data_IF_511080810271
#
_entry.id   IF_511080810271
#
_cell.length_a   1.000
_cell.length_b   1.000
_cell.length_c   1.000
_cell.angle_alpha   90.00
_cell.angle_beta   90.00
_cell.angle_gamma   90.00
#
_symmetry.space_group_name_H-M   'P 1'
#
loop_
_entity.id
_entity.type
_entity.pdbx_description
1 polymer ?
#
# COMPACT_ATOMS: atom_id res chain seq x y z
N UNK A 1 -18.78 17.64 9.58
CA UNK A 1 -20.66 18.61 9.54
C UNK A 1 -20.76 18.77 8.34
N UNK A 2 -22.36 18.44 7.83
CA UNK A 2 -22.36 18.30 6.86
C UNK A 2 -21.72 19.64 5.94
N UNK A 3 -21.63 19.31 4.63
CA UNK A 3 -20.53 20.65 3.79
C UNK A 3 -19.47 20.63 4.17
N UNK A 4 -18.58 20.03 4.95
CA UNK A 4 -17.61 20.14 5.46
C UNK A 4 -16.34 19.69 4.26
N UNK A 5 -15.27 20.20 4.23
CA UNK A 5 -13.99 20.09 3.77
C UNK A 5 -12.86 18.69 4.27
N UNK A 6 -12.67 17.56 3.30
CA UNK A 6 -11.78 17.16 4.01
C UNK A 6 -10.08 17.27 3.46
N UNK A 7 -9.46 17.51 4.08
CA UNK A 7 -7.97 18.24 3.42
C UNK A 7 -6.83 16.79 4.06
N UNK A 8 -6.42 16.37 2.91
CA UNK A 8 -5.20 15.39 3.22
C UNK A 8 -4.06 15.22 2.59
N UNK A 9 -2.59 15.07 3.06
CA UNK A 9 -1.36 15.49 2.25
C UNK A 9 -1.51 13.13 1.48
N UNK A 10 -1.73 13.20 0.81
CA UNK A 10 -1.61 12.04 -0.03
C UNK A 10 -1.66 12.09 -1.80
N UNK A 11 -0.85 10.91 -1.60
CA UNK A 11 -0.83 10.76 -3.74
C UNK A 11 -1.30 9.45 -3.71
N UNK A 12 -1.84 8.83 -3.03
CA UNK A 12 -2.17 7.74 -3.44
C UNK A 12 -3.24 6.88 -3.11
N UNK A 13 -4.44 5.73 -2.50
CA UNK A 13 -5.39 5.15 -2.83
C UNK A 13 -6.26 5.68 -1.62
N UNK A 14 -5.78 6.41 -0.23
CA UNK A 14 -6.50 6.79 1.05
C UNK A 14 -7.33 7.96 0.52
N UNK A 15 -6.41 8.83 -0.39
CA UNK A 15 -7.10 10.47 -1.39
C UNK A 15 -8.18 10.09 -2.24
N UNK A 16 -7.93 8.67 -3.66
CA UNK A 16 -9.26 7.65 -3.82
C UNK A 16 -10.49 7.81 -3.48
N UNK A 17 -10.01 7.40 -1.86
CA UNK A 17 -10.59 6.97 -0.77
C UNK A 17 -11.63 7.78 0.01
N UNK A 18 -11.13 8.84 0.02
CA UNK A 18 -11.43 9.80 0.70
C UNK A 18 -12.57 10.51 -0.46
N UNK A 19 -11.87 10.66 -1.49
CA UNK A 19 -12.77 11.25 -2.64
C UNK A 19 -14.21 10.64 -3.37
N UNK A 20 -13.90 9.18 -2.95
CA UNK A 20 -15.40 8.35 -3.05
C UNK A 20 -16.47 8.85 -2.29
N UNK A 21 -16.00 8.58 -0.81
CA UNK A 21 -16.99 8.69 0.63
C UNK A 21 -17.71 10.47 0.19
N UNK A 22 -16.44 11.29 0.21
CA UNK A 22 -16.82 12.70 -0.34
C UNK A 22 -17.49 12.66 -0.82
N UNK A 23 -17.61 12.16 -2.23
CA UNK A 23 -18.80 12.49 -2.65
C UNK A 23 -20.45 12.04 -2.76
N UNK A 24 -20.15 10.90 -2.23
CA UNK A 24 -21.34 10.16 -1.49
C UNK A 24 -22.04 10.84 -0.12
N UNK A 25 -21.16 11.67 0.66
CA UNK A 25 -21.92 12.00 2.09
C UNK A 25 -21.66 13.95 1.96
N UNK A 26 -21.73 14.34 0.71
CA UNK A 26 -21.80 16.00 0.23
C UNK A 26 -20.49 16.56 0.81
N UNK A 27 -19.36 16.11 1.02
CA UNK A 27 -17.95 16.80 1.38
C UNK A 27 -17.09 16.95 -0.04
N UNK A 28 -16.36 18.52 0.53
CA UNK A 28 -15.21 18.68 -0.44
C UNK A 28 -13.84 18.01 -0.42
N UNK A 29 -13.45 17.90 -0.85
CA UNK A 29 -11.99 17.54 -0.85
C UNK A 29 -11.22 18.00 -1.40
N UNK A 30 -9.47 18.26 -0.59
CA UNK A 30 -8.57 19.21 -1.16
C UNK A 30 -7.41 17.93 -0.95
N UNK A 31 -6.57 18.04 -1.52
CA UNK A 31 -5.59 16.81 -1.42
C UNK A 31 -4.38 17.66 -1.55
N UNK A 32 -3.41 17.46 -1.34
CA UNK A 32 -1.71 18.00 -1.09
C UNK A 32 -1.00 17.07 -1.47
N UNK A 33 0.10 17.44 -2.52
CA UNK A 33 0.84 16.04 -3.31
C UNK A 33 2.03 16.84 -3.92
N UNK A 34 3.67 15.95 -3.59
CA UNK A 34 4.58 16.94 -4.37
C UNK A 34 4.45 16.53 -5.98
N UNK A 35 5.21 17.25 -6.64
CA UNK A 35 4.73 17.11 -7.99
C UNK A 35 5.61 16.02 -8.75
N UNK A 36 6.28 14.83 -8.03
CA UNK A 36 6.57 14.09 -8.83
C UNK A 36 5.99 12.91 -8.63
N UNK A 37 4.55 13.48 -7.98
CA UNK A 37 3.43 12.52 -7.96
C UNK A 37 3.29 12.56 -9.79
N UNK A 38 2.64 11.59 -10.21
CA UNK A 38 2.52 11.38 -11.87
C UNK A 38 1.15 12.23 -11.98
N UNK A 39 1.17 13.11 -13.45
CA UNK A 39 0.12 13.42 -13.42
C UNK A 39 -1.83 12.89 -13.64
N UNK A 40 -1.59 11.15 -14.34
CA UNK A 40 -2.54 10.10 -14.01
C UNK A 40 -3.11 10.04 -12.55
N UNK A 41 -2.26 9.87 -11.41
CA UNK A 41 -2.89 9.99 -10.06
C UNK A 41 -3.59 11.18 -9.63
N UNK A 42 -3.31 12.20 -10.29
CA UNK A 42 -3.68 13.67 -10.05
C UNK A 42 -4.87 13.76 -10.83
N UNK A 43 -5.10 13.16 -11.90
CA UNK A 43 -5.98 13.40 -13.09
C UNK A 43 -7.47 12.39 -12.45
N UNK A 44 -6.81 11.36 -11.75
CA UNK A 44 -8.15 10.53 -11.57
C UNK A 44 -8.47 11.23 -9.91
N UNK A 45 -7.68 11.89 -9.25
CA UNK A 45 -8.53 12.67 -7.79
C UNK A 45 -9.09 13.83 -8.73
N UNK A 46 -8.80 14.35 -10.03
CA UNK A 46 -9.47 15.48 -10.04
C UNK A 46 -11.01 15.01 -10.57
N UNK A 47 -10.91 14.00 -11.50
CA UNK A 47 -12.12 13.42 -11.61
C UNK A 47 -13.13 12.95 -10.96
N UNK A 48 -12.08 12.49 -9.86
CA UNK A 48 -13.54 12.39 -8.35
C UNK A 48 -13.73 13.87 -8.20
N UNK A 49 -14.05 15.00 -8.42
CA UNK A 49 -14.30 16.45 -7.87
C UNK A 49 -12.98 16.92 -7.02
N UNK A 50 -11.81 15.77 -6.58
CA UNK A 50 -11.10 16.58 -5.86
C UNK A 50 -9.89 18.09 -5.93
N UNK A 51 -10.03 19.10 -5.56
CA UNK A 51 -9.02 19.56 -5.39
C UNK A 51 -7.55 19.27 -5.32
N UNK A 52 -6.78 19.56 -6.01
CA UNK A 52 -5.31 19.13 -6.16
C UNK A 52 -4.56 20.41 -5.58
N UNK A 53 -3.51 20.21 -4.96
CA UNK A 53 -2.33 20.88 -4.95
C UNK A 53 -1.25 20.40 -4.98
N UNK A 54 -0.20 20.83 -6.09
CA UNK A 54 1.04 20.83 -6.24
C UNK A 54 1.81 21.46 -5.22
N UNK A 55 2.78 20.80 -4.37
CA UNK A 55 3.89 21.38 -4.07
C UNK A 55 5.46 20.55 -4.68
N UNK A 56 6.29 21.43 -4.09
CA UNK A 56 7.33 21.35 -4.28
C UNK A 56 7.98 19.43 -3.53
N UNK A 57 8.54 19.23 -4.55
CA UNK A 57 9.26 17.63 -3.95
C UNK A 57 10.62 17.92 -3.14
N UNK A 58 10.98 19.07 -3.08
CA UNK A 58 12.63 19.23 -2.56
C UNK A 58 12.22 19.66 -1.39
N UNK A 59 10.96 19.70 -0.78
CA UNK A 59 10.21 20.73 0.21
C UNK A 59 10.78 19.68 1.35
N UNK A 60 11.50 19.60 2.56
CA UNK A 60 11.62 18.66 3.63
C UNK A 60 10.17 18.50 4.23
N UNK A 61 9.98 17.76 5.35
CA UNK A 61 8.49 17.85 6.05
C UNK A 61 8.15 19.12 6.47
N UNK A 62 9.07 19.81 7.16
CA UNK A 62 8.97 21.12 7.97
C UNK A 62 8.79 22.21 7.17
N UNK A 63 9.54 22.13 6.35
CA UNK A 63 9.27 23.26 5.46
C UNK A 63 7.66 23.49 4.88
N UNK A 64 7.33 24.97 5.01
CA UNK A 64 6.22 25.50 5.33
C UNK A 64 4.88 25.05 3.41
N UNK A 65 6.37 24.55 2.47
CA UNK A 65 5.73 24.62 0.86
C UNK A 65 5.15 22.83 1.02
N UNK A 66 6.45 22.07 2.19
CA UNK A 66 5.88 21.07 2.10
C UNK A 66 4.70 20.43 1.66
N UNK A 67 4.02 19.37 1.44
CA UNK A 67 2.70 18.82 1.19
C UNK A 67 2.22 18.64 2.51
N UNK A 68 2.78 18.46 3.76
CA UNK A 68 2.29 18.09 4.89
C UNK A 68 1.71 19.63 5.35
N UNK A 69 2.63 20.66 5.69
CA UNK A 69 2.48 21.65 6.09
C UNK A 69 1.26 22.49 5.13
N UNK A 70 1.28 22.69 4.08
CA UNK A 70 0.23 22.94 3.02
C UNK A 70 -1.23 22.31 3.91
N UNK A 71 -1.39 20.99 3.71
CA UNK A 71 -2.16 20.46 4.16
C UNK A 71 -2.92 20.65 5.83
N UNK A 72 -1.96 20.94 6.64
CA UNK A 72 -2.13 21.41 7.88
C UNK A 72 -3.05 22.76 8.06
N UNK A 73 -2.17 23.53 7.56
CA UNK A 73 -2.23 24.68 7.16
C UNK A 73 -3.93 25.05 6.65
N UNK A 74 -4.37 24.43 5.32
CA UNK A 74 -5.61 24.35 4.99
C UNK A 74 -6.68 24.00 5.69
N UNK A 75 -6.29 22.75 6.56
CA UNK A 75 -7.31 22.11 7.91
C UNK A 75 -7.40 23.36 8.65
N UNK A 76 -6.29 23.91 8.97
CA UNK A 76 -6.85 25.06 10.66
C UNK A 76 -7.34 26.33 9.79
N UNK A 77 -7.09 26.78 8.63
CA UNK A 77 -7.87 27.74 7.75
C UNK A 77 -8.98 27.75 7.41
N UNK A 78 -9.26 26.64 7.05
CA UNK A 78 -10.40 26.68 5.85
C UNK A 78 -11.97 26.01 7.29
N UNK A 79 -12.80 27.10 7.32
CA UNK A 79 -14.00 26.74 8.28
C UNK A 79 -14.73 25.17 7.92
N UNK A 80 -14.57 24.46 8.50
CA UNK A 80 -15.28 23.02 9.09
C UNK A 80 -14.36 22.07 7.83
N UNK A 81 -13.37 22.74 8.20
CA UNK A 81 -12.23 21.34 7.45
C UNK A 81 -11.72 20.18 8.66
N UNK A 82 -11.55 19.63 7.62
CA UNK A 82 -11.50 18.28 8.65
C UNK A 82 -10.03 17.58 7.71
N UNK A 83 -8.44 17.16 8.79
CA UNK A 83 -7.79 16.23 8.32
C UNK A 83 -8.12 14.80 9.01
N UNK A 84 -8.32 14.18 8.10
CA UNK A 84 -8.36 12.55 9.02
C UNK A 84 -6.70 12.12 9.11
N UNK A 85 -5.82 12.17 8.96
CA UNK A 85 -4.41 12.22 8.84
C UNK A 85 -3.81 10.44 8.91
N UNK A 86 -4.13 9.81 8.38
CA UNK A 86 -3.91 8.80 8.62
C UNK A 86 -3.20 7.81 8.78
N UNK A 87 -1.77 8.46 9.04
CA UNK A 87 -0.60 8.04 10.40
C UNK A 87 -1.18 7.25 11.47
N UNK A 88 -1.67 9.21 12.14
CA UNK A 88 -2.23 8.98 13.76
C UNK A 88 -3.83 8.49 13.71
N UNK A 89 -4.36 8.33 13.20
CA UNK A 89 -6.19 8.21 12.65
C UNK A 89 -6.19 6.78 13.73
N UNK A 90 -6.71 6.43 14.78
CA UNK A 90 -7.07 5.42 15.41
C UNK A 90 -7.89 4.46 14.35
N UNK A 91 -8.51 5.17 13.35
CA UNK A 91 -9.87 4.21 12.55
C UNK A 91 -9.43 3.83 11.92
N UNK A 92 -7.70 4.23 11.00
CA UNK A 92 -7.00 2.96 10.34
C UNK A 92 -7.20 2.22 10.73
N UNK A 93 -6.86 1.52 11.72
CA UNK A 93 -6.37 0.14 12.38
C UNK A 93 -8.01 0.10 13.19
N UNK A 94 -8.59 0.40 13.36
CA UNK A 94 -9.83 0.18 13.91
C UNK A 94 -11.33 -0.72 13.10
N UNK A 95 -10.94 -0.19 11.58
CA UNK A 95 -11.90 -0.36 10.30
C UNK A 95 -11.64 -1.34 9.97
N UNK A 96 -9.87 -2.16 10.33
CA UNK A 96 -9.43 -3.72 9.55
C UNK A 96 -9.69 -4.33 10.85
N UNK A 97 -9.84 -4.09 12.61
CA UNK A 97 -9.94 -5.11 13.41
C UNK A 97 -11.80 -5.21 13.48
N UNK A 98 -12.47 -4.15 13.14
CA UNK A 98 -13.89 -4.42 12.78
C UNK A 98 -14.63 -5.18 11.25
N UNK A 99 -13.44 -4.78 10.57
CA UNK A 99 -14.21 -5.64 9.14
C UNK A 99 -13.14 -6.44 8.73
N UNK A 100 -12.13 -6.36 7.96
CA UNK A 100 -11.02 -6.94 7.86
C UNK A 100 -10.72 -8.28 8.09
N UNK A 101 -10.32 -7.96 9.35
CA UNK A 101 -10.46 -9.14 10.30
C UNK A 101 -11.34 -10.16 10.56
N UNK A 102 -12.52 -9.83 10.84
CA UNK A 102 -13.70 -10.73 10.67
C UNK A 102 -13.98 -11.22 9.57
N UNK A 103 -13.88 -10.77 8.41
CA UNK A 103 -13.89 -11.31 7.34
C UNK A 103 -12.97 -12.28 6.92
N UNK A 104 -11.54 -12.14 6.80
CA UNK A 104 -10.71 -13.15 6.95
C UNK A 104 -11.38 -14.78 7.64
N UNK A 105 -11.22 -14.43 9.16
CA UNK A 105 -12.16 -15.37 9.76
C UNK A 105 -12.71 -15.95 9.10
N UNK A 106 -13.67 -15.68 8.97
CA UNK A 106 -15.10 -16.30 8.60
C UNK A 106 -14.85 -16.89 7.08
N UNK A 107 -13.58 -15.93 6.35
CA UNK A 107 -13.96 -16.63 4.42
C UNK A 107 -12.99 -18.10 4.84
N UNK A 108 -12.18 -18.02 5.93
CA UNK A 108 -11.35 -19.81 6.07
C UNK A 108 -12.38 -20.15 6.54
N UNK A 109 -13.06 -20.13 7.33
CA UNK A 109 -14.00 -21.01 8.14
C UNK A 109 -12.89 -21.41 9.13
N UNK A 110 -12.42 -20.14 10.46
CA UNK A 110 -11.60 -20.08 11.33
C UNK A 110 -10.53 -20.87 11.15
N UNK A 111 -9.78 -21.03 9.63
CA UNK A 111 -8.59 -21.99 9.73
C UNK A 111 -7.19 -21.08 9.41
N UNK A 112 -7.22 -20.16 9.00
CA UNK A 112 -6.53 -19.17 8.88
C UNK A 112 -4.97 -19.35 10.03
N UNK A 113 -4.13 -19.31 9.76
CA UNK A 113 -2.81 -19.76 10.34
C UNK A 113 -1.90 -18.53 10.15
N UNK A 114 -1.57 -18.09 9.41
CA UNK A 114 -0.85 -17.21 8.98
C UNK A 114 -1.68 -16.06 8.02
N UNK A 115 -1.06 -14.62 8.59
CA UNK A 115 -1.67 -13.52 7.91
C UNK A 115 -0.96 -12.69 7.39
N UNK A 116 -0.43 -12.02 6.32
CA UNK A 116 0.59 -11.50 5.63
C UNK A 116 -0.24 -10.46 4.98
N UNK A 117 0.87 -9.15 5.47
CA UNK A 117 0.10 -7.85 4.99
C UNK A 117 1.51 -6.34 4.19
N UNK A 118 1.44 -5.98 3.54
CA UNK A 118 2.33 -4.99 3.64
C UNK A 118 2.37 -3.97 4.36
N UNK A 119 2.99 -3.16 5.03
CA UNK A 119 3.48 -1.78 5.64
C UNK A 119 3.73 -0.94 5.29
N UNK A 120 3.34 0.10 5.28
CA UNK A 120 2.93 1.60 4.80
C UNK A 120 2.44 2.01 5.96
N UNK A 121 1.17 2.99 6.16
CA UNK A 121 0.30 3.76 7.98
C UNK A 121 1.04 2.51 8.58
N UNK A 122 1.10 1.36 8.56
CA UNK A 122 0.58 -0.09 9.15
C UNK A 122 -0.90 -0.26 9.92
N UNK A 123 -2.08 0.59 9.69
CA UNK A 123 -3.39 0.07 9.74
C UNK A 123 -3.51 -1.00 9.38
N UNK A 124 -3.57 -1.25 8.56
CA UNK A 124 -4.17 -2.82 7.84
C UNK A 124 -3.39 -3.93 8.65
N UNK A 125 -2.32 -4.45 8.86
CA UNK A 125 -1.83 -5.51 9.45
C UNK A 125 -1.81 -5.48 10.94
N UNK A 126 -1.99 -3.92 11.90
CA UNK A 126 -2.63 -3.51 13.18
C UNK A 126 -3.74 -3.91 13.35
N UNK A 127 -4.69 -3.30 11.90
CA UNK A 127 -6.22 -4.27 12.96
C UNK A 127 -6.35 -5.63 12.68
N UNK A 128 -6.48 -5.89 11.76
CA UNK A 128 -6.22 -7.06 10.85
C UNK A 128 -5.73 -8.26 11.70
N UNK A 129 -4.56 -7.72 12.08
CA UNK A 129 -3.99 -8.90 12.80
C UNK A 129 -4.41 -8.66 14.45
N UNK A 130 -4.42 -8.26 14.98
CA UNK A 130 -4.89 -7.82 16.57
C UNK A 130 -6.00 -8.41 16.45
N UNK A 131 -7.00 -8.30 15.35
CA UNK A 131 -8.34 -9.20 15.67
C UNK A 131 -7.97 -10.67 15.57
N UNK A 132 -7.49 -10.97 14.60
CA UNK A 132 -7.11 -12.76 14.03
C UNK A 132 -6.13 -13.32 15.22
N UNK A 133 -5.36 -12.23 16.20
CA UNK A 133 -4.61 -12.71 17.19
C UNK A 133 -5.46 -12.64 18.47
N UNK A 134 -6.46 -12.02 18.71
CA UNK A 134 -7.46 -12.23 19.83
C UNK A 134 -8.37 -13.15 19.55
N UNK A 135 -9.10 -13.40 18.86
CA UNK A 135 -9.83 -14.36 18.58
C UNK A 135 -9.22 -16.10 18.27
N UNK A 136 -7.96 -15.74 17.85
CA UNK A 136 -7.28 -17.00 17.48
C UNK A 136 -6.60 -17.29 18.74
N UNK A 137 -6.41 -16.61 20.24
CA UNK A 137 -5.79 -16.68 21.82
C UNK A 137 -4.15 -16.75 20.95
N UNK A 138 -3.73 -15.89 20.44
CA UNK A 138 -2.69 -15.69 19.49
C UNK A 138 -1.85 -17.32 18.72
N UNK A 139 -2.49 -17.43 18.61
CA UNK A 139 -2.25 -18.61 17.18
C UNK A 139 -1.97 -18.31 16.06
N UNK A 140 -2.06 -17.89 15.37
CA UNK A 140 -2.44 -16.93 14.24
C UNK A 140 -1.12 -16.19 14.40
N UNK A 141 -0.40 -16.31 13.07
CA UNK A 141 1.29 -15.63 13.08
C UNK A 141 0.80 -14.32 12.07
N UNK A 142 1.35 -13.58 12.45
CA UNK A 142 1.38 -12.21 11.64
C UNK A 142 2.56 -11.65 10.69
N UNK A 143 2.12 -11.68 9.80
CA UNK A 143 3.81 -11.50 9.11
C UNK A 143 4.02 -10.25 8.05
N UNK A 144 4.96 -9.08 8.27
CA UNK A 144 4.95 -8.09 7.82
C UNK A 144 5.90 -8.02 6.85
N UNK A 145 5.14 -7.70 5.57
CA UNK A 145 5.92 -7.18 4.46
C UNK A 145 6.49 -6.01 4.27
N UNK A 146 7.62 -5.75 3.82
CA UNK A 146 8.26 -4.46 3.89
C UNK A 146 9.52 -3.99 2.82
N UNK A 147 9.22 -2.68 1.81
CA UNK A 147 10.25 -3.19 1.20
C UNK A 147 11.72 -2.43 1.77
N UNK A 148 12.88 -2.79 0.92
CA UNK A 148 14.24 -2.93 0.96
C UNK A 148 14.45 -1.13 0.82
N UNK A 149 14.66 -0.81 1.71
CA UNK A 149 14.82 0.81 1.57
C UNK A 149 13.95 1.35 3.25
N UNK A 150 13.47 0.84 3.71
CA UNK A 150 12.50 1.34 4.41
C UNK A 150 12.76 1.02 6.32
N UNK A 151 12.45 1.93 6.98
CA UNK A 151 13.00 2.12 8.43
C UNK A 151 11.87 0.81 9.62
N UNK A 152 10.59 0.17 8.44
CA UNK A 152 10.75 -1.39 9.11
C UNK A 152 11.52 -2.02 9.66
N UNK A 153 12.10 -2.81 8.20
CA UNK A 153 12.95 -3.85 7.98
C UNK A 153 14.42 -3.41 8.60
N UNK A 154 15.00 -2.34 7.91
CA UNK A 154 15.90 -1.77 8.68
C UNK A 154 16.59 0.13 8.90
N UNK A 155 15.92 0.21 10.48
CA UNK A 155 16.27 1.43 10.43
C UNK A 155 18.03 2.23 10.33
N UNK A 156 18.52 1.73 9.98
CA UNK A 156 20.35 1.67 9.60
C UNK A 156 20.34 1.92 8.15
N UNK A 157 19.70 1.99 7.28
CA UNK A 157 19.38 1.61 5.76
C UNK A 157 18.34 2.51 4.93
N UNK A 158 18.50 3.48 5.73
CA UNK A 158 17.11 4.22 5.14
C UNK A 158 17.24 4.91 3.61
N UNK A 159 16.71 4.11 2.44
CA UNK A 159 17.09 5.22 1.25
C UNK A 159 15.54 5.00 0.30
N UNK A 160 15.90 5.16 -0.36
CA UNK A 160 13.94 5.44 -2.08
C UNK A 160 14.42 4.27 -2.70
N UNK A 161 12.98 3.50 -2.50
CA UNK A 161 12.52 2.63 -3.53
C UNK A 161 11.67 2.79 -4.39
N UNK A 162 11.17 1.50 -5.11
CA UNK A 162 10.55 2.35 -6.36
C UNK A 162 8.51 1.63 -6.44
N UNK A 163 8.44 0.47 -5.30
CA UNK A 163 7.38 -0.09 -4.66
C UNK A 163 6.91 1.26 -3.97
N UNK A 164 5.28 1.28 -4.65
CA UNK A 164 4.47 2.61 -4.44
C UNK A 164 3.18 2.07 -2.89
N UNK A 165 3.31 3.09 -2.03
CA UNK A 165 2.07 2.64 -0.70
C UNK A 165 2.36 1.86 0.44
N UNK A 166 3.92 1.08 0.48
CA UNK A 166 4.47 0.48 1.40
C UNK A 166 5.97 1.25 1.65
N UNK A 167 6.31 0.77 2.90
CA UNK A 167 7.54 1.40 3.85
C UNK A 167 7.19 2.76 4.17
N UNK A 168 7.56 3.40 5.02
CA UNK A 168 8.19 4.56 5.57
C UNK A 168 9.28 5.17 6.10
N UNK A 169 9.60 6.65 6.59
CA UNK A 169 11.06 7.08 7.01
C UNK A 169 10.66 7.30 8.15
N UNK A 170 9.32 6.57 9.20
CA UNK A 170 9.31 7.82 10.61
C UNK A 170 8.19 6.41 10.68
N UNK A 171 7.70 6.62 11.97
CA UNK A 171 6.66 4.93 12.85
C UNK A 171 5.36 5.81 13.23
N UNK A 172 4.87 4.95 11.83
CA UNK A 172 2.96 6.09 12.62
C UNK A 172 2.53 5.35 13.42
N UNK A 173 1.97 6.22 14.30
CA UNK A 173 1.14 5.73 15.72
C UNK A 173 -0.16 4.68 14.99
N UNK A 174 -0.65 4.88 13.67
CA UNK A 174 -1.61 3.76 13.14
C UNK A 174 -0.73 2.23 13.18
N UNK A 175 0.78 2.02 13.81
CA UNK A 175 1.06 0.99 13.62
C UNK A 175 1.64 0.64 14.81
N UNK A 176 1.01 -0.72 15.35
CA UNK A 176 1.75 -1.95 16.39
C UNK A 176 2.59 -2.32 16.07
N UNK A 177 4.08 -1.52 16.96
CA UNK A 177 4.95 -2.54 16.04
C UNK A 177 5.52 -4.10 16.79
N UNK A 178 4.75 -4.09 18.13
CA UNK A 178 4.67 -5.24 18.79
C UNK A 178 4.30 -6.26 18.13
N UNK A 179 3.41 -6.17 17.29
CA UNK A 179 2.22 -7.14 16.80
C UNK A 179 2.82 -7.74 15.76
N UNK A 180 4.04 -7.70 14.53
CA UNK A 180 4.16 -8.88 14.12
C UNK A 180 4.96 -9.25 14.54
N UNK A 181 4.72 -11.08 13.96
CA UNK A 181 5.86 -12.18 14.71
C UNK A 181 7.19 -11.86 13.73
N UNK A 182 7.33 -11.49 12.88
CA UNK A 182 8.42 -11.42 11.42
C UNK A 182 7.72 -10.55 10.63
N UNK A 183 8.97 -9.25 10.15
CA UNK A 183 8.99 -8.69 9.13
C UNK A 183 9.66 -9.05 8.32
N UNK A 184 9.23 -9.31 6.86
CA UNK A 184 9.97 -9.83 5.57
C UNK A 184 10.65 -8.62 4.65
N UNK A 185 12.05 -8.70 4.78
CA UNK A 185 12.25 -7.50 3.30
C UNK A 185 11.95 -8.10 2.18
N UNK A 186 11.75 -7.44 1.24
CA UNK A 186 11.59 -7.66 -0.05
C UNK A 186 12.18 -6.27 -0.83
N UNK A 187 13.02 -6.66 -2.11
CA UNK A 187 13.64 -5.56 -3.11
C UNK A 187 12.46 -5.27 -4.51
N UNK A 188 12.50 -4.09 -4.80
CA UNK A 188 11.82 -3.54 -6.26
C UNK A 188 12.09 -4.85 -7.02
N UNK A 189 12.82 -5.47 -7.22
CA UNK A 189 13.11 -6.69 -8.62
C UNK A 189 12.03 -7.93 -8.10
N UNK A 190 12.08 -8.14 -6.92
CA UNK A 190 11.46 -9.36 -6.59
C UNK A 190 9.72 -8.98 -6.45
N UNK A 191 9.46 -7.84 -6.11
CA UNK A 191 8.03 -7.68 -5.93
C UNK A 191 7.33 -7.37 -7.36
N UNK A 192 8.10 -6.33 -8.10
CA UNK A 192 7.78 -6.39 -9.32
C UNK A 192 7.80 -8.07 -10.50
N UNK A 193 8.65 -8.57 -10.33
CA UNK A 193 8.87 -9.80 -10.90
C UNK A 193 7.67 -11.15 -10.54
N UNK A 194 7.33 -10.48 -9.18
CA UNK A 194 6.02 -11.39 -8.31
C UNK A 194 4.60 -10.78 -9.01
N UNK A 195 4.48 -9.91 -9.13
CA UNK A 195 3.47 -8.23 -9.50
C UNK A 195 2.91 -9.15 -10.74
N UNK A 196 3.90 -9.19 -11.70
CA UNK A 196 3.96 -9.64 -13.00
C UNK A 196 3.42 -10.77 -13.41
N UNK A 197 3.87 -11.98 -12.60
CA UNK A 197 3.83 -13.34 -12.28
C UNK A 197 2.10 -13.75 -11.90
N UNK A 198 2.11 -13.09 -10.87
CA UNK A 198 0.50 -12.91 -10.54
C UNK A 198 -0.53 -12.61 -11.58
N UNK A 199 -0.15 -11.71 -12.27
CA UNK A 199 -0.93 -11.06 -13.67
C UNK A 199 -0.87 -12.19 -15.00
N UNK A 200 0.04 -12.89 -15.46
CA UNK A 200 0.56 -13.63 -16.38
C UNK A 200 -0.10 -15.25 -16.12
N UNK A 201 0.11 -15.75 -15.10
CA UNK A 201 0.08 -17.15 -14.15
C UNK A 201 -1.55 -17.24 -13.57
N UNK A 202 -1.49 -16.40 -12.80
CA UNK A 202 -3.04 -16.37 -11.87
C UNK A 202 -3.83 -15.51 -12.60
N UNK A 203 -3.74 -14.65 -13.08
CA UNK A 203 -5.01 -14.00 -13.59
C UNK A 203 -5.11 -13.04 -12.96
N UNK A 204 -4.41 -12.40 -12.02
CA UNK A 204 -4.37 -11.86 -10.95
C UNK A 204 -4.21 -9.79 -11.07
N UNK A 205 -4.72 -8.87 -11.94
CA UNK A 205 -4.25 -8.30 -11.58
C UNK A 205 -3.47 -6.84 -11.16
N UNK A 206 -2.99 -6.93 -9.90
CA UNK A 206 -2.65 -6.18 -9.22
C UNK A 206 -1.44 -4.98 -8.96
N UNK A 207 -1.36 -4.40 -7.70
CA UNK A 207 -0.17 -3.47 -7.78
C UNK A 207 1.08 -4.20 -7.49
N UNK A 208 1.93 -3.29 -6.95
CA UNK A 208 3.54 -3.91 -6.82
C UNK A 208 3.37 -4.24 -5.13
N UNK A 209 2.80 -3.82 -4.39
CA UNK A 209 2.34 -4.09 -2.81
C UNK A 209 2.12 -5.30 -2.78
N UNK A 210 1.16 -5.78 -3.63
CA UNK A 210 0.81 -7.11 -3.94
C UNK A 210 1.61 -8.54 -4.17
N UNK A 211 2.90 -7.88 -5.20
CA UNK A 211 3.75 -8.88 -5.26
C UNK A 211 4.46 -8.88 -4.42
N UNK A 212 4.78 -7.67 -3.65
CA UNK A 212 5.59 -7.45 -2.47
C UNK A 212 5.00 -8.77 -1.42
N UNK A 213 4.12 -8.41 -1.12
CA UNK A 213 3.23 -9.58 -0.01
C UNK A 213 2.88 -10.48 -0.16
N UNK A 214 2.76 -11.50 -1.78
CA UNK A 214 3.20 -12.73 -2.26
C UNK A 214 4.85 -12.81 -2.03
N UNK A 215 5.61 -12.06 -2.37
CA UNK A 215 6.65 -12.60 -2.18
C UNK A 215 7.10 -12.80 -0.58
N UNK A 216 6.94 -12.66 0.70
CA UNK A 216 7.52 -12.39 1.77
C UNK A 216 6.64 -13.15 2.04
N UNK A 217 5.07 -14.15 1.95
CA UNK A 217 4.80 -14.90 2.49
C UNK A 217 5.61 -16.30 1.42
N UNK A 218 5.71 -16.19 0.27
CA UNK A 218 6.85 -17.26 -0.17
C UNK A 218 7.97 -17.60 0.62
N UNK A 219 8.75 -16.18 0.78
CA UNK A 219 9.75 -16.65 1.91
C UNK A 219 9.85 -17.10 3.13
N UNK A 220 8.57 -16.62 3.58
CA UNK A 220 8.61 -16.98 5.03
C UNK A 220 8.05 -18.83 5.34
N UNK A 221 6.83 -18.85 4.07
CA UNK A 221 7.07 -20.37 4.28
C UNK A 221 7.80 -21.05 3.86
N UNK A 222 8.94 -20.79 3.40
CA UNK A 222 10.21 -21.68 3.09
C UNK A 222 11.01 -21.65 3.71
N UNK A 223 10.99 -20.55 4.49
CA UNK A 223 12.59 -20.36 5.76
C UNK A 223 11.81 -21.32 6.92
N UNK A 224 10.62 -21.23 7.01
CA UNK A 224 10.02 -21.75 8.34
C UNK A 224 9.21 -22.96 8.04
N UNK A 225 9.64 -23.38 6.79
CA UNK A 225 9.02 -25.10 6.47
C UNK A 225 7.34 -25.18 6.23
N UNK A 226 6.55 -24.81 6.04
CA UNK A 226 5.31 -24.72 6.29
C UNK A 226 5.13 -26.13 5.04
N UNK A 227 4.18 -26.81 5.89
CA UNK A 227 3.49 -27.75 5.30
C UNK A 227 1.85 -27.60 4.67
N UNK A 228 1.15 -28.96 4.11
CA UNK A 228 0.07 -28.81 4.21
C UNK A 228 -1.11 -28.64 5.13
N UNK A 229 -0.87 -28.45 6.31
CA UNK A 229 -1.87 -28.00 6.64
C UNK A 229 -2.14 -26.38 7.73
N UNK A 230 -0.91 -25.91 7.02
CA UNK A 230 -1.25 -24.12 7.27
C UNK A 230 -1.81 -23.93 6.17
N UNK A 231 -2.90 -22.72 6.21
CA UNK A 231 -3.46 -21.62 5.60
C UNK A 231 -2.79 -20.20 5.97
N UNK A 232 -2.59 -19.80 4.94
CA UNK A 232 -2.02 -18.91 4.48
C UNK A 232 -2.40 -17.68 4.00
N UNK A 233 -3.11 -16.46 4.57
CA UNK A 233 -4.01 -15.96 3.77
C UNK A 233 -3.02 -13.99 3.93
N UNK A 234 -2.85 -13.93 2.46
CA UNK A 234 -2.02 -12.35 1.82
C UNK A 234 -3.02 -11.30 1.49
N UNK A 235 -2.94 -10.39 1.79
CA UNK A 235 -3.53 -9.02 1.45
C UNK A 235 -2.74 -8.48 0.46
N UNK A 236 -3.95 -7.94 -0.68
CA UNK A 236 -3.23 -7.74 -1.52
C UNK A 236 -3.91 -5.99 -2.17
N UNK A 237 -3.80 -5.24 -1.84
CA UNK A 237 -3.85 -3.77 -1.81
C UNK A 237 -4.66 -2.78 -2.68
N UNK A 238 -4.24 -3.45 -3.83
CA UNK A 238 -4.79 -2.82 -4.41
C UNK A 238 -4.91 -3.37 -6.51
N UNK A 239 -5.31 -2.56 -7.42
CA UNK A 239 -5.58 -3.27 -8.52
C UNK A 239 -4.12 -3.14 -9.62
N UNK A 240 -4.14 -3.39 -10.43
CA UNK A 240 -2.90 -3.17 -11.38
C UNK A 240 -3.00 -1.92 -12.57
N UNK A 241 -4.40 -1.48 -12.32
CA UNK A 241 -4.53 -0.52 -13.29
C UNK A 241 -3.77 1.25 -13.07
N UNK A 242 -3.18 1.05 -11.76
CA UNK A 242 -2.94 2.57 -11.30
C UNK A 242 -1.50 2.46 -12.36
N UNK A 243 -0.86 0.93 -12.21
CA UNK A 243 0.63 0.78 -12.89
C UNK A 243 0.45 0.36 -14.12
N UNK A 244 0.05 0.45 -15.63
CA UNK A 244 -0.04 0.38 -16.42
C UNK A 244 1.27 0.84 -17.43
N UNK A 245 1.29 2.11 -16.81
CA UNK A 245 2.26 3.02 -17.21
C UNK A 245 3.68 2.47 -16.82
N UNK A 246 4.00 1.96 -16.05
CA UNK A 246 4.82 1.18 -14.77
C UNK A 246 5.66 -0.03 -14.89
N UNK A 247 4.95 -0.89 -14.12
CA UNK A 247 5.68 -2.09 -13.89
C UNK A 247 5.32 -3.21 -14.87
N UNK A 248 4.01 -2.86 -15.44
CA UNK A 248 3.51 -3.75 -16.50
C UNK A 248 3.53 -3.39 -18.09
N UNK A 249 4.63 -2.12 -17.93
CA UNK A 249 5.25 -1.36 -19.38
C UNK A 249 6.32 -2.37 -18.83
N UNK A 250 6.98 -2.74 -20.17
CA UNK A 250 8.87 -2.80 -20.20
C UNK A 250 9.79 -2.11 -20.49
N UNK A 251 9.19 -1.40 -21.28
CA UNK A 251 10.07 -0.40 -21.42
C UNK A 251 10.39 0.67 -19.88
N UNK A 252 9.54 0.79 -19.77
CA UNK A 252 9.75 1.62 -18.49
C UNK A 252 10.44 0.97 -17.22
N UNK A 253 9.98 -0.59 -17.41
CA UNK A 253 10.85 -1.55 -16.43
C UNK A 253 12.28 -1.46 -16.85
N UNK A 254 12.89 -2.08 -17.75
CA UNK A 254 14.06 -1.53 -18.76
C UNK A 254 14.66 -0.45 -18.41
N UNK A 255 14.20 0.67 -18.82
CA UNK A 255 14.61 2.13 -18.42
C UNK A 255 14.96 2.32 -16.86
N UNK A 256 13.87 1.52 -16.21
CA UNK A 256 14.44 1.50 -14.23
C UNK A 256 14.98 0.54 -13.88
N UNK A 257 15.90 -0.42 -14.80
CA UNK A 257 17.18 -1.56 -14.13
C UNK A 257 16.51 -2.78 -13.89
N UNK A 258 15.10 -3.15 -14.41
CA UNK A 258 14.53 -4.45 -14.14
C UNK A 258 14.63 -5.09 -15.78
N UNK A 259 15.59 -4.92 -16.49
CA UNK A 259 15.69 -6.14 -18.03
C UNK A 259 15.67 -6.98 -17.63
N UNK A 260 16.10 -7.62 -16.80
CA UNK A 260 15.85 -9.33 -16.09
C UNK A 260 14.65 -10.04 -15.41
N UNK A 261 14.27 -9.22 -15.06
CA UNK A 261 12.46 -9.33 -14.68
C UNK A 261 11.93 -9.05 -16.40
N UNK A 262 11.82 -8.25 -16.98
CA UNK A 262 11.28 -8.44 -17.99
C UNK A 262 11.25 -10.00 -18.86
N UNK A 263 12.78 -10.09 -19.01
CA UNK A 263 13.24 -11.26 -19.81
C UNK A 263 12.59 -12.64 -19.16
N UNK A 264 12.48 -12.90 -17.56
CA UNK A 264 12.00 -13.65 -17.04
C UNK A 264 10.63 -13.78 -16.71
N UNK A 265 9.56 -12.65 -17.00
CA UNK A 265 8.46 -12.54 -16.71
C UNK A 265 7.36 -12.40 -18.10
N UNK A 266 8.23 -12.24 -19.45
CA UNK A 266 7.37 -11.69 -20.89
C UNK A 266 8.12 -13.11 -21.74
N UNK A 267 6.43 -13.33 -22.09
CA UNK A 267 6.95 -14.35 -23.30
C UNK A 267 6.94 -13.95 -24.49
N UNK A 268 7.90 -14.31 -25.09
CA UNK A 268 8.43 -14.14 -26.95
C UNK A 268 6.93 -14.71 -27.68
N UNK A 269 6.71 -13.04 -28.42
CA UNK A 269 5.27 -13.23 -29.33
C UNK A 269 6.02 -14.03 -30.19
N UNK A 270 4.45 -15.02 -30.16
CA UNK A 270 4.14 -16.13 -31.25
C UNK A 270 3.57 -16.03 -32.68
N UNK A 271 3.41 -14.47 -32.35
CA UNK A 271 3.30 -13.74 -33.73
C UNK A 271 4.35 -13.44 -34.40
N UNK A 272 5.00 -12.90 -34.11
CA UNK A 272 6.35 -12.68 -34.70
C UNK A 272 7.35 -14.15 -35.47
N UNK A 273 6.99 -15.61 -35.01
CA UNK A 273 7.39 -16.25 -35.54
C UNK A 273 6.41 -16.55 -36.59
N UNK A 274 5.74 -16.05 -37.00
CA UNK A 274 4.57 -16.45 -38.10
C UNK A 274 4.51 -15.45 -39.18
N UNK A 275 4.94 -14.23 -38.88
CA UNK A 275 5.00 -13.07 -39.54
C UNK A 275 6.55 -12.69 -40.29
#
# INVERSE_FOLDING_TARGET
KPGGVIVEPTSGNTGVGLALVALQRGYRTIFTLPDKVSEAKRAVLRAYGAEVIVTPTDAGPDDPRSYYQVAERLAKTIPGAYRPNQYDNPNGPESHYHTTGPEIWEATGHKVTHFVAGIGTGGTISGTGRYLKDVSHGAVQVIGSDPEGSIYSDPNDVHQYRIEGVGEDFYPKAFDRDLPDEIVQVTDAEAFEMTRRLANEEGLLVGGSSGMAVVSAVKYAREHKLDENQLVVVLLPDSGRGYMEKIFNDDWMRANGFADVVERTTKPSLAEQYL
#
